data_IF_879256906417
#
_entry.id   IF_879256906417
#
_cell.length_a   1.000
_cell.length_b   1.000
_cell.length_c   1.000
_cell.angle_alpha   90.00
_cell.angle_beta   90.00
_cell.angle_gamma   90.00
#
_symmetry.space_group_name_H-M   'P 1'
#
loop_
_entity.id
_entity.type
_entity.pdbx_description
1 polymer ?
#
# COMPACT_ATOMS: atom_id res chain seq x y z
N UNK A 1 -8.59 -40.79 -30.90
CA UNK A 1 -7.02 -41.02 -31.25
C UNK A 1 -6.20 -40.08 -32.13
N UNK A 2 -5.35 -38.97 -31.29
CA UNK A 2 -4.65 -38.25 -31.88
C UNK A 2 -3.49 -37.66 -30.99
N UNK A 3 -2.52 -38.01 -31.16
CA UNK A 3 -1.13 -37.49 -30.15
C UNK A 3 -0.76 -36.63 -29.51
N UNK A 4 -0.93 -36.88 -28.18
CA UNK A 4 0.52 -35.61 -27.43
C UNK A 4 1.84 -35.60 -28.12
N UNK A 5 2.25 -33.94 -28.03
CA UNK A 5 3.93 -33.51 -27.91
C UNK A 5 3.82 -32.38 -27.06
N UNK A 6 4.37 -32.45 -25.81
CA UNK A 6 4.88 -31.25 -24.88
C UNK A 6 6.33 -30.97 -25.20
N UNK A 7 6.43 -29.86 -25.11
CA UNK A 7 8.40 -29.94 -24.83
C UNK A 7 8.84 -29.56 -23.68
N UNK A 8 9.68 -29.70 -22.57
CA UNK A 8 10.39 -29.66 -21.65
C UNK A 8 10.86 -28.22 -21.17
N UNK A 9 10.42 -27.47 -19.90
CA UNK A 9 11.48 -27.21 -18.94
C UNK A 9 12.60 -26.26 -19.41
N UNK A 10 13.12 -25.23 -18.66
CA UNK A 10 14.33 -25.08 -18.17
C UNK A 10 14.18 -23.75 -16.75
N UNK A 11 14.04 -24.16 -16.03
CA UNK A 11 14.58 -22.99 -14.77
C UNK A 11 15.83 -23.05 -14.62
N UNK A 12 16.51 -21.97 -14.47
CA UNK A 12 17.47 -21.35 -14.06
C UNK A 12 17.41 -20.50 -12.74
N UNK A 13 17.51 -20.83 -11.44
CA UNK A 13 17.70 -19.65 -10.41
C UNK A 13 19.41 -19.70 -10.31
N UNK A 14 19.65 -18.13 -10.18
CA UNK A 14 20.91 -17.66 -9.75
C UNK A 14 20.85 -16.79 -8.29
N UNK A 15 20.75 -17.16 -7.81
CA UNK A 15 21.19 -16.54 -6.09
C UNK A 15 23.03 -16.03 -6.44
N UNK A 16 22.93 -14.58 -5.96
CA UNK A 16 24.81 -14.71 -5.56
C UNK A 16 24.47 -13.22 -4.79
N UNK A 17 24.51 -13.66 -3.74
CA UNK A 17 24.87 -12.82 -2.18
C UNK A 17 26.80 -12.06 -2.06
N UNK A 18 26.77 -10.58 -1.81
CA UNK A 18 28.15 -10.72 -1.19
C UNK A 18 28.30 -9.32 -0.93
N UNK A 19 27.93 -9.24 -0.16
CA UNK A 19 28.27 -7.79 0.86
C UNK A 19 29.87 -8.22 1.28
N UNK A 20 30.58 -6.73 1.45
CA UNK A 20 32.20 -6.78 1.80
C UNK A 20 32.34 -5.23 2.04
N UNK A 21 32.50 -5.27 3.81
CA UNK A 21 32.58 -4.52 4.37
C UNK A 21 34.39 -4.62 4.79
N UNK A 22 34.99 -3.90 5.04
CA UNK A 22 36.47 -3.72 5.18
C UNK A 22 37.39 -2.07 4.82
N UNK A 23 37.09 -1.45 5.25
CA UNK A 23 38.35 -1.21 7.01
C UNK A 23 39.52 -0.56 5.94
N UNK A 24 40.13 0.22 6.27
CA UNK A 24 41.89 0.55 6.19
C UNK A 24 42.13 2.37 6.75
N UNK A 25 42.75 1.66 7.77
CA UNK A 25 43.80 3.29 8.35
C UNK A 25 44.15 4.33 8.10
N UNK A 26 44.11 4.90 9.21
CA UNK A 26 45.06 5.71 10.04
C UNK A 26 46.26 6.16 9.33
N UNK A 27 47.30 7.44 9.81
CA UNK A 27 47.39 8.04 11.53
C UNK A 27 47.48 9.50 11.51
N UNK A 28 47.76 9.72 12.98
CA UNK A 28 48.77 10.82 13.18
C UNK A 28 48.73 10.58 14.87
N UNK A 29 49.85 10.32 15.72
CA UNK A 29 50.52 10.85 16.72
C UNK A 29 50.43 12.05 17.56
N UNK A 30 50.73 11.25 18.70
CA UNK A 30 50.58 11.99 19.85
C UNK A 30 52.29 13.02 20.47
N UNK A 31 52.04 13.66 21.25
CA UNK A 31 51.80 13.81 22.72
C UNK A 31 52.29 15.06 23.06
N UNK A 32 51.29 16.10 24.40
CA UNK A 32 51.95 16.82 25.36
C UNK A 32 51.01 16.81 26.70
N UNK A 33 51.48 16.79 27.87
CA UNK A 33 51.01 17.10 29.38
C UNK A 33 50.09 17.62 29.26
N UNK A 34 49.96 17.63 31.05
CA UNK A 34 48.18 18.06 31.95
C UNK A 34 48.74 19.46 31.97
N UNK A 35 47.44 20.15 32.51
CA UNK A 35 47.56 21.88 33.14
C UNK A 35 45.84 21.84 33.52
N UNK A 36 44.97 21.60 34.79
CA UNK A 36 44.14 21.94 34.75
C UNK A 36 43.96 23.81 35.41
N UNK A 37 43.33 24.63 35.01
CA UNK A 37 42.39 24.64 36.10
C UNK A 37 41.07 24.72 36.06
N UNK A 38 40.16 24.69 37.30
CA UNK A 38 39.26 25.79 37.78
C UNK A 38 37.99 26.11 36.91
N UNK A 39 37.08 25.52 37.20
CA UNK A 39 35.73 26.37 37.61
C UNK A 39 35.12 26.92 36.55
N UNK A 40 34.01 26.10 35.90
CA UNK A 40 32.65 27.13 35.12
C UNK A 40 31.83 26.04 35.23
N UNK A 41 30.46 26.36 36.47
CA UNK A 41 29.45 25.52 35.96
C UNK A 41 28.81 25.94 34.55
N UNK A 42 28.72 24.86 33.99
CA UNK A 42 27.91 25.37 32.77
C UNK A 42 26.62 24.53 33.06
N UNK A 43 25.89 25.94 33.27
CA UNK A 43 24.52 25.87 33.44
C UNK A 43 24.20 24.79 31.90
N UNK A 44 23.82 23.64 31.97
CA UNK A 44 23.48 22.76 31.04
C UNK A 44 22.09 23.58 29.87
N UNK A 45 22.88 23.91 28.95
CA UNK A 45 21.85 24.41 28.21
C UNK A 45 21.20 23.21 27.81
N UNK A 46 19.97 23.03 28.17
CA UNK A 46 18.91 21.87 27.88
C UNK A 46 18.71 21.84 26.13
N UNK A 47 19.09 20.55 25.76
CA UNK A 47 19.01 20.35 24.06
C UNK A 47 17.57 19.99 24.09
N UNK A 48 16.60 20.89 24.60
CA UNK A 48 15.40 20.82 24.05
C UNK A 48 14.52 21.57 23.40
N UNK A 49 14.78 22.33 22.27
CA UNK A 49 14.47 23.17 21.08
C UNK A 49 15.01 22.87 19.88
N UNK A 50 15.46 21.68 19.76
CA UNK A 50 15.82 20.99 17.98
C UNK A 50 15.14 19.94 18.06
N UNK A 51 14.15 19.33 18.48
CA UNK A 51 13.17 18.03 18.16
C UNK A 51 11.82 18.59 18.43
N UNK A 52 11.74 19.88 18.41
CA UNK A 52 9.95 19.61 17.31
C UNK A 52 9.79 19.61 15.80
N UNK A 53 10.35 17.91 15.83
CA UNK A 53 10.13 17.61 14.53
C UNK A 53 8.72 17.96 13.80
N UNK A 54 8.16 18.66 12.86
CA UNK A 54 7.05 18.96 12.35
C UNK A 54 6.36 17.38 12.56
N UNK A 55 5.19 17.39 13.59
CA UNK A 55 4.16 16.91 13.51
C UNK A 55 2.85 16.84 12.85
N UNK A 56 3.46 16.40 11.72
CA UNK A 56 1.91 16.92 10.92
C UNK A 56 0.87 16.06 11.27
N UNK A 57 -0.02 17.28 11.10
CA UNK A 57 -1.83 17.42 11.86
C UNK A 57 -2.22 16.16 11.09
N UNK A 58 -3.25 15.22 11.62
CA UNK A 58 -3.90 14.00 11.36
C UNK A 58 -5.13 15.35 10.46
N UNK A 59 -6.10 14.68 9.36
CA UNK A 59 -6.87 15.09 8.50
C UNK A 59 -7.53 14.26 8.63
N UNK A 60 -8.97 14.86 9.32
CA UNK A 60 -10.24 14.15 9.45
C UNK A 60 -11.00 13.49 8.48
N UNK A 61 -11.53 12.09 7.90
CA UNK A 61 -11.93 11.76 6.50
C UNK A 61 -13.69 12.06 7.33
N UNK A 62 -13.94 12.26 8.28
CA UNK A 62 -15.54 12.46 9.12
C UNK A 62 -16.43 12.95 7.66
N UNK A 63 -17.76 12.14 7.32
CA UNK A 63 -18.57 12.38 6.31
C UNK A 63 -17.45 12.64 4.59
N UNK A 64 -16.33 12.50 4.65
CA UNK A 64 -16.15 12.13 3.33
C UNK A 64 -16.67 11.28 2.47
N UNK A 65 -16.75 11.45 1.13
CA UNK A 65 -17.26 10.75 0.02
C UNK A 65 -16.11 10.76 -0.80
N UNK A 66 -16.01 9.38 -1.61
CA UNK A 66 -15.09 8.88 -2.48
C UNK A 66 -15.28 8.71 -3.70
N UNK A 67 -14.50 9.38 -4.61
CA UNK A 67 -15.11 9.16 -6.07
C UNK A 67 -13.70 7.71 -6.38
N UNK A 68 -13.73 6.84 -7.16
CA UNK A 68 -13.17 6.13 -8.11
C UNK A 68 -12.71 6.88 -9.09
N UNK A 69 -11.59 6.69 -9.65
CA UNK A 69 -11.23 7.20 -10.90
C UNK A 69 -10.30 5.83 -11.66
N UNK A 70 -9.91 5.32 -12.43
CA UNK A 70 -8.60 4.66 -13.63
C UNK A 70 -8.31 5.17 -14.26
N UNK A 71 -6.90 5.04 -14.85
CA UNK A 71 -6.29 5.70 -16.00
C UNK A 71 -5.62 4.38 -16.78
N UNK A 72 -5.82 4.40 -18.14
CA UNK A 72 -5.04 2.80 -18.80
C UNK A 72 -3.30 2.98 -18.64
N UNK A 73 -2.98 1.85 -18.30
CA UNK A 73 -1.56 1.12 -18.78
C UNK A 73 -1.56 0.44 -20.07
N UNK A 74 -0.15 1.56 -20.74
CA UNK A 74 -0.08 0.72 -22.04
C UNK A 74 0.15 -0.46 -22.04
N UNK A 75 -0.71 -1.31 -22.45
CA UNK A 75 -0.33 -3.31 -22.72
C UNK A 75 -0.10 -3.37 -24.15
N UNK A 76 1.05 -4.54 -23.70
CA UNK A 76 1.40 -5.29 -25.17
C UNK A 76 -0.04 -6.12 -25.13
N UNK A 77 -0.22 -5.99 -26.87
CA UNK A 77 -1.28 -7.00 -27.24
C UNK A 77 -1.48 -8.38 -26.90
N UNK A 78 -2.64 -8.42 -26.39
CA UNK A 78 -3.08 -10.49 -25.61
C UNK A 78 -3.07 -10.74 -24.13
N UNK A 79 -2.94 -9.64 -23.52
CA UNK A 79 -2.79 -9.02 -21.94
C UNK A 79 -4.20 -8.35 -22.04
N UNK A 80 -4.43 -8.91 -20.44
CA UNK A 80 -5.58 -8.04 -19.86
C UNK A 80 -5.17 -6.75 -19.84
N UNK A 81 -6.14 -5.67 -20.21
CA UNK A 81 -6.32 -4.00 -20.04
C UNK A 81 -5.85 -3.71 -18.47
N UNK A 82 -5.16 -3.45 -18.06
CA UNK A 82 -4.49 -2.92 -16.84
C UNK A 82 -5.06 -1.36 -16.76
N UNK A 83 -5.35 -0.62 -15.49
CA UNK A 83 -5.47 0.32 -15.16
C UNK A 83 -4.85 0.50 -14.07
N UNK A 84 -4.42 1.58 -13.65
CA UNK A 84 -3.98 2.11 -12.44
C UNK A 84 -5.45 2.80 -11.60
N UNK A 85 -5.74 2.60 -10.12
CA UNK A 85 -6.77 2.60 -9.82
C UNK A 85 -6.36 3.75 -8.93
N UNK A 86 -6.96 5.00 -8.72
CA UNK A 86 -7.15 5.67 -7.74
C UNK A 86 -8.82 6.12 -6.78
N UNK A 87 -8.45 6.44 -5.87
CA UNK A 87 -9.86 7.09 -4.74
C UNK A 87 -9.76 8.73 -4.78
N UNK A 88 -10.48 9.05 -4.79
CA UNK A 88 -10.40 10.87 -4.28
C UNK A 88 -11.28 11.07 -3.62
N UNK A 89 -10.89 11.70 -2.24
CA UNK A 89 -12.11 11.76 -1.08
C UNK A 89 -12.65 13.62 -1.87
N UNK A 90 -13.61 13.73 -1.11
CA UNK A 90 -14.43 15.15 -1.23
C UNK A 90 -14.25 16.56 -1.23
N UNK A 91 -13.07 16.39 -0.03
CA UNK A 91 -12.90 17.69 0.07
C UNK A 91 -11.62 17.80 0.71
N UNK A 92 -10.93 16.71 0.32
CA UNK A 92 -9.17 16.77 -0.07
C UNK A 92 -8.78 16.49 -1.66
N UNK A 93 -7.65 17.41 -1.57
CA UNK A 93 -7.29 17.65 -3.02
C UNK A 93 -6.14 16.13 -3.07
N UNK A 94 -5.73 15.16 -1.90
CA UNK A 94 -4.95 14.23 -2.65
C UNK A 94 -5.58 13.07 -2.48
N UNK A 95 -5.54 12.33 -3.46
CA UNK A 95 -5.61 10.97 -3.99
C UNK A 95 -4.76 10.18 -3.82
N UNK A 96 -5.26 8.79 -3.45
CA UNK A 96 -4.84 7.82 -2.91
C UNK A 96 -4.89 6.59 -4.19
N UNK A 97 -3.69 6.29 -4.43
CA UNK A 97 -3.15 4.78 -4.98
C UNK A 97 -3.35 3.05 -4.53
N UNK A 98 -4.49 3.09 -5.08
CA UNK A 98 -4.76 1.59 -4.73
C UNK A 98 -4.37 0.35 -5.64
N UNK A 99 -3.99 0.21 -6.42
CA UNK A 99 -3.11 -0.11 -7.39
C UNK A 99 -3.35 -0.35 -8.44
N UNK A 100 -2.95 -1.25 -9.19
CA UNK A 100 -3.37 -1.76 -10.68
C UNK A 100 -4.06 -2.88 -10.81
N UNK A 101 -5.07 -3.10 -11.75
CA UNK A 101 -5.91 -3.92 -11.91
C UNK A 101 -7.05 -3.89 -13.14
N UNK A 102 -8.10 -4.64 -13.60
CA UNK A 102 -8.85 -4.57 -14.72
C UNK A 102 -9.89 -3.35 -14.24
N UNK A 103 -10.25 -3.04 -15.47
CA UNK A 103 -11.46 -1.42 -15.49
C UNK A 103 -12.21 -2.17 -14.29
N UNK A 104 -12.70 -0.80 -13.24
CA UNK A 104 -13.24 -0.89 -12.04
C UNK A 104 -14.51 -0.61 -12.54
N UNK A 105 -15.39 -1.54 -11.89
CA UNK A 105 -17.37 -1.17 -11.85
C UNK A 105 -17.73 -0.35 -10.16
N UNK A 106 -18.13 -0.05 -10.15
CA UNK A 106 -18.65 0.41 -8.92
C UNK A 106 -20.25 0.04 -8.46
N UNK A 107 -20.01 -0.90 -7.52
CA UNK A 107 -21.47 -1.38 -7.15
C UNK A 107 -21.91 -0.86 -5.96
N UNK A 108 -23.71 -0.98 -6.54
CA UNK A 108 -24.84 -0.63 -5.53
C UNK A 108 -24.54 -0.67 -4.07
N UNK A 109 -24.56 0.30 -3.31
CA UNK A 109 -24.68 -0.21 -1.65
C UNK A 109 -25.22 -1.65 -1.54
N UNK A 110 -26.30 -1.94 -1.78
CA UNK A 110 -27.33 -2.78 -1.79
C UNK A 110 -26.56 -4.21 -2.10
N UNK A 111 -25.74 -4.46 -2.81
CA UNK A 111 -25.08 -5.25 -3.32
C UNK A 111 -23.83 -5.72 -2.25
N UNK A 112 -23.50 -4.27 -1.27
CA UNK A 112 -22.90 -5.04 -0.32
C UNK A 112 -22.65 -5.47 0.20
N UNK A 113 -24.62 -5.67 0.89
CA UNK A 113 -25.13 -6.66 2.46
C UNK A 113 -25.43 -8.12 1.92
N UNK A 114 -25.37 -7.94 0.47
CA UNK A 114 -25.37 -9.32 0.48
C UNK A 114 -23.77 -10.28 0.09
N UNK A 115 -22.59 -9.29 -0.13
CA UNK A 115 -21.24 -9.78 -0.10
C UNK A 115 -20.17 -9.44 0.93
N UNK A 116 -21.07 -9.27 2.36
CA UNK A 116 -20.84 -8.98 3.86
C UNK A 116 -19.76 -8.01 3.90
N UNK A 117 -20.10 -6.58 3.28
CA UNK A 117 -19.61 -5.40 3.53
C UNK A 117 -20.47 -4.97 4.67
N UNK A 118 -19.79 -4.22 5.21
CA UNK A 118 -20.14 -3.15 6.60
C UNK A 118 -20.54 -2.17 5.23
N UNK A 119 -22.01 -1.46 6.36
CA UNK A 119 -22.73 -0.19 5.70
C UNK A 119 -21.96 0.71 5.96
N UNK A 120 -20.51 0.68 6.67
CA UNK A 120 -19.50 2.05 6.79
C UNK A 120 -18.67 2.12 5.59
N UNK A 121 -18.81 1.22 4.85
CA UNK A 121 -18.13 1.54 3.17
C UNK A 121 -18.56 2.37 2.48
N UNK A 122 -17.55 3.24 2.72
CA UNK A 122 -17.37 4.08 2.19
C UNK A 122 -17.73 4.14 0.20
N UNK A 123 -16.95 2.80 0.04
CA UNK A 123 -17.17 2.77 -1.79
C UNK A 123 -16.98 1.40 -1.47
N UNK A 124 -18.01 0.72 -2.51
CA UNK A 124 -17.70 -0.43 -2.85
C UNK A 124 -17.42 -0.39 -4.37
N UNK A 125 -16.48 -1.22 -4.97
CA UNK A 125 -16.51 -1.68 -6.41
C UNK A 125 -15.92 -2.81 -6.79
N UNK A 126 -15.76 -3.60 -8.12
CA UNK A 126 -15.32 -4.58 -8.13
C UNK A 126 -14.60 -4.52 -9.59
N UNK A 127 -13.37 -5.43 -9.98
CA UNK A 127 -12.61 -5.40 -11.61
C UNK A 127 -13.01 -6.86 -11.93
N UNK A 128 -12.88 -6.88 -12.92
CA UNK A 128 -13.66 -8.48 -13.52
C UNK A 128 -12.86 -8.55 -14.68
N UNK A 129 -12.27 -9.89 -15.50
CA UNK A 129 -11.65 -9.81 -16.52
C UNK A 129 -11.58 -11.39 -16.91
N UNK A 130 -12.14 -11.83 -17.89
CA UNK A 130 -12.10 -13.27 -18.33
C UNK A 130 -12.06 -14.78 -17.20
N UNK A 131 -13.27 -13.81 -16.59
CA UNK A 131 -13.74 -15.07 -15.34
C UNK A 131 -12.73 -14.52 -14.02
N UNK A 132 -11.94 -14.16 -13.65
CA UNK A 132 -11.44 -13.22 -12.84
C UNK A 132 -11.37 -11.91 -12.25
N UNK A 133 -11.14 -12.06 -11.23
CA UNK A 133 -10.70 -10.42 -10.68
C UNK A 133 -11.08 -10.04 -9.50
N UNK A 134 -11.46 -9.26 -9.02
CA UNK A 134 -11.78 -8.74 -6.99
C UNK A 134 -12.43 -8.33 -7.11
N UNK A 135 -12.92 -7.90 -5.52
CA UNK A 135 -13.96 -6.95 -5.50
C UNK A 135 -13.17 -6.30 -4.35
N UNK A 136 -13.47 -4.81 -3.87
CA UNK A 136 -13.04 -4.18 -3.08
C UNK A 136 -14.09 -2.76 -2.14
N UNK A 137 -13.54 -3.19 -1.23
CA UNK A 137 -14.57 -1.99 -0.49
C UNK A 137 -13.22 -1.43 0.85
N UNK A 138 -13.53 0.20 0.85
CA UNK A 138 -13.04 0.98 1.39
C UNK A 138 -14.14 1.51 2.53
N UNK A 139 -13.64 1.51 3.90
CA UNK A 139 -13.98 2.60 5.05
C UNK A 139 -13.05 3.38 5.56
N UNK A 140 -13.72 4.71 5.66
CA UNK A 140 -13.32 5.95 6.43
C UNK A 140 -13.13 5.79 7.83
N UNK A 141 -12.09 6.05 8.54
CA UNK A 141 -12.34 5.79 9.97
C UNK A 141 -11.25 7.00 10.51
N UNK A 142 -11.69 7.97 11.23
CA UNK A 142 -11.03 9.19 11.81
C UNK A 142 -9.99 9.70 11.07
N UNK A 143 -8.73 9.66 10.56
CA UNK A 143 -7.57 10.41 9.44
C UNK A 143 -7.24 8.79 8.61
N UNK A 144 -7.85 8.11 8.70
CA UNK A 144 -7.36 6.79 7.55
C UNK A 144 -8.56 5.69 6.65
N UNK A 145 -7.82 5.86 5.93
CA UNK A 145 -8.56 5.01 4.66
C UNK A 145 -7.94 3.70 4.89
N UNK A 146 -8.77 2.82 4.68
CA UNK A 146 -8.67 1.38 4.81
C UNK A 146 -9.36 0.59 3.50
N UNK A 147 -8.59 0.02 3.12
CA UNK A 147 -9.18 -0.62 1.64
C UNK A 147 -8.66 -2.50 1.83
N UNK A 148 -10.29 -2.79 1.70
CA UNK A 148 -10.00 -4.20 1.72
C UNK A 148 -10.60 -4.96 0.16
N UNK A 149 -10.12 -6.39 -0.08
CA UNK A 149 -10.22 -6.76 -0.98
C UNK A 149 -10.50 -8.28 -1.03
N UNK A 150 -11.25 -9.15 -1.68
CA UNK A 150 -10.98 -10.49 -1.79
C UNK A 150 -11.34 -10.43 -3.26
N UNK A 151 -10.88 -11.93 -3.20
CA UNK A 151 -10.38 -12.32 -4.55
C UNK A 151 -12.17 -13.12 -5.37
N UNK A 152 -12.70 -12.68 -6.31
CA UNK A 152 -13.87 -12.85 -7.29
C UNK A 152 -13.03 -14.16 -8.97
N UNK A 153 -13.69 -14.95 -8.68
CA UNK A 153 -13.42 -15.81 -9.88
C UNK A 153 -15.22 -16.50 -10.05
N UNK A 154 -15.05 -16.38 -11.16
CA UNK A 154 -16.39 -17.15 -11.80
C UNK A 154 -16.48 -18.53 -11.49
N UNK A 155 -18.09 -18.97 -10.87
CA UNK A 155 -18.38 -19.72 -10.37
C UNK A 155 -17.91 -20.54 -11.53
N UNK A 156 -17.54 -21.68 -11.38
CA UNK A 156 -17.77 -23.13 -12.28
C UNK A 156 -18.31 -24.55 -11.81
N UNK A 157 -18.73 -25.12 -12.38
CA UNK A 157 -19.50 -26.48 -11.44
C UNK A 157 -18.48 -27.20 -10.42
N UNK A 158 -17.29 -27.01 -10.69
CA UNK A 158 -16.17 -27.41 -9.88
C UNK A 158 -16.41 -26.67 -8.70
N UNK A 159 -16.59 -25.60 -8.39
CA UNK A 159 -15.92 -24.72 -7.79
C UNK A 159 -16.98 -23.65 -6.98
N UNK A 160 -18.76 -23.92 -7.09
CA UNK A 160 -19.79 -23.50 -6.87
C UNK A 160 -20.23 -23.76 -5.84
N UNK A 161 -19.75 -24.86 -4.74
CA UNK A 161 -19.97 -25.27 -3.65
C UNK A 161 -18.74 -24.60 -2.87
N UNK A 162 -17.51 -24.13 -3.16
CA UNK A 162 -16.29 -23.65 -2.34
C UNK A 162 -16.71 -22.76 -1.50
N UNK A 163 -16.04 -22.68 -0.12
CA UNK A 163 -16.56 -21.13 0.36
C UNK A 163 -15.73 -20.03 0.07
N UNK A 164 -16.36 -19.03 -0.02
CA UNK A 164 -15.83 -17.81 -0.84
C UNK A 164 -14.60 -17.12 -0.27
N UNK A 165 -13.84 -16.94 -1.07
CA UNK A 165 -12.58 -16.34 -0.09
C UNK A 165 -12.79 -15.15 0.78
N UNK A 166 -12.04 -15.08 2.11
CA UNK A 166 -12.45 -13.96 2.97
C UNK A 166 -12.38 -12.53 2.72
N UNK A 167 -12.50 -11.26 3.24
CA UNK A 167 -11.82 -9.83 2.85
C UNK A 167 -10.43 -10.26 3.39
N UNK A 168 -9.96 -9.56 3.24
CA UNK A 168 -8.42 -9.18 3.56
C UNK A 168 -7.89 -7.48 3.39
N UNK A 169 -7.53 -7.30 4.85
CA UNK A 169 -7.53 -5.40 4.66
C UNK A 169 -6.20 -5.81 3.22
N UNK A 170 -6.28 -4.52 2.61
CA UNK A 170 -5.14 -4.53 1.49
C UNK A 170 -3.86 -3.58 1.39
N UNK A 171 -4.71 -2.62 1.78
CA UNK A 171 -3.77 -1.11 1.87
C UNK A 171 -4.49 -0.25 3.24
N UNK A 172 -3.96 0.63 3.64
CA UNK A 172 -4.41 1.54 4.83
C UNK A 172 -3.58 2.64 4.28
N UNK A 173 -4.24 4.25 3.89
CA UNK A 173 -3.66 4.97 4.02
C UNK A 173 -4.44 5.90 5.08
N UNK A 174 -3.56 6.99 5.71
CA UNK A 174 -2.96 8.49 5.81
C UNK A 174 -3.43 9.39 5.42
N UNK A 175 -4.51 10.28 6.37
CA UNK A 175 -4.21 11.36 5.46
C UNK A 175 -4.14 12.60 6.51
N UNK A 176 -3.05 13.82 6.71
CA UNK A 176 -2.59 14.80 7.28
C UNK A 176 -2.48 15.84 6.29
N UNK A 177 -1.82 16.91 6.82
CA UNK A 177 -1.95 17.64 6.40
C UNK A 177 -0.63 18.76 5.26
N UNK A 178 0.13 17.52 5.16
CA UNK A 178 1.15 17.12 4.19
C UNK A 178 0.83 16.26 3.16
N UNK A 179 0.09 15.71 3.15
CA UNK A 179 -0.70 14.94 2.15
C UNK A 179 -1.08 13.82 2.78
N UNK A 180 -2.09 12.91 1.75
CA UNK A 180 -2.14 11.42 1.47
C UNK A 180 -1.13 10.57 1.61
N UNK A 181 -0.65 9.46 2.15
CA UNK A 181 0.05 8.29 2.30
C UNK A 181 -0.17 6.85 3.15
N UNK A 182 0.09 6.02 1.40
CA UNK A 182 0.27 4.76 2.42
C UNK A 182 0.61 4.68 3.63
N UNK A 183 0.32 3.83 4.65
CA UNK A 183 0.81 3.20 6.02
C UNK A 183 0.84 2.41 6.07
N UNK A 184 2.31 1.50 6.46
CA UNK A 184 2.55 0.20 6.86
C UNK A 184 1.52 -0.86 7.34
N UNK A 185 1.74 -2.06 6.84
CA UNK A 185 0.71 -2.82 7.38
C UNK A 185 0.92 -3.30 8.83
#
# INVERSE_FOLDING_TARGET
MRFFTMPLLAVALLWSVSSCNTTTDQPTTSPAAPTEPTGRTAAAASPSALHQANQEAPVSLAGETFRLKSFPLDNTAGEAPQVTIYLYPSQQPDSVLVGVDTEPSVLDPDQGTRLGVPKSAVLLFQTYYAGAGHHYYAVAEGNQLRVYRRKLEEATPENEHAARPPWQLFKTFGFFTSGARQLQP
#
